data_IF_504809095117
#
_entry.id   IF_504809095117
#
_cell.length_a   1.000
_cell.length_b   1.000
_cell.length_c   1.000
_cell.angle_alpha   90.00
_cell.angle_beta   90.00
_cell.angle_gamma   90.00
#
_symmetry.space_group_name_H-M   'P 1'
#
loop_
_entity.id
_entity.type
_entity.pdbx_description
1 polymer ?
#
# COMPACT_ATOMS: atom_id res chain seq x y z
N UNK A 1 20.29 27.28 -21.42
CA UNK A 1 19.57 26.14 -21.74
C UNK A 1 19.55 25.93 -20.67
N UNK A 2 17.67 25.31 -20.45
CA UNK A 2 17.07 25.08 -18.75
C UNK A 2 17.47 23.64 -18.93
N UNK A 3 17.78 23.08 -18.22
CA UNK A 3 17.85 21.43 -18.18
C UNK A 3 16.54 20.87 -17.39
N UNK A 4 15.88 20.27 -18.42
CA UNK A 4 14.65 19.53 -17.64
C UNK A 4 14.98 19.31 -15.86
N UNK A 5 13.56 19.85 -15.40
CA UNK A 5 13.51 19.41 -13.92
C UNK A 5 13.41 17.91 -13.54
N UNK A 6 14.36 17.82 -12.96
CA UNK A 6 14.54 16.12 -12.72
C UNK A 6 13.50 16.03 -11.99
N UNK A 7 12.36 15.00 -12.81
CA UNK A 7 11.29 14.80 -12.32
C UNK A 7 11.55 13.26 -11.05
N UNK A 8 11.61 12.89 -9.96
CA UNK A 8 11.67 11.79 -9.60
C UNK A 8 10.77 10.35 -10.25
N UNK A 9 10.90 8.85 -10.36
CA UNK A 9 10.45 8.39 -10.88
C UNK A 9 8.77 8.09 -9.78
N UNK A 10 7.75 8.20 -10.72
CA UNK A 10 6.48 7.85 -9.45
C UNK A 10 6.31 5.78 -9.15
N UNK A 11 6.20 5.92 -8.02
CA UNK A 11 6.42 4.57 -7.18
C UNK A 11 5.59 4.25 -6.53
N UNK A 12 4.29 3.33 -6.33
CA UNK A 12 4.17 2.63 -5.18
C UNK A 12 3.95 1.53 -4.67
N UNK A 13 3.29 1.03 -3.78
CA UNK A 13 3.75 -0.77 -3.60
C UNK A 13 1.94 -1.30 -3.30
N UNK A 14 1.83 -2.57 -3.60
CA UNK A 14 0.28 -3.25 -3.43
C UNK A 14 0.45 -4.39 -2.21
N UNK A 15 -0.36 -4.04 -1.46
CA UNK A 15 -0.30 -5.38 -0.42
C UNK A 15 -2.26 -5.41 -0.84
N UNK A 16 -2.21 -6.82 -0.28
CA UNK A 16 -3.22 -8.00 -0.06
C UNK A 16 -3.52 -7.85 1.38
N UNK A 17 -5.22 -7.97 1.64
CA UNK A 17 -6.39 -7.64 2.82
C UNK A 17 -5.66 -8.67 3.74
N UNK A 18 -5.12 -8.73 5.34
CA UNK A 18 -4.74 -9.44 5.89
C UNK A 18 -6.00 -10.73 6.06
N UNK A 19 -5.51 -11.69 6.60
CA UNK A 19 -6.66 -12.48 7.05
C UNK A 19 -6.82 -12.81 8.51
N UNK A 20 -5.88 -12.16 9.48
CA UNK A 20 -5.43 -12.71 11.04
C UNK A 20 -5.29 -11.31 11.71
N UNK A 21 -5.68 -11.03 12.82
CA UNK A 21 -5.12 -10.32 13.77
C UNK A 21 -3.09 -10.18 13.61
N UNK A 22 -2.52 -11.14 13.88
CA UNK A 22 -1.15 -11.05 13.74
C UNK A 22 -0.61 -10.65 12.39
N UNK A 23 -1.23 -11.12 10.94
CA UNK A 23 -1.05 -10.51 9.77
C UNK A 23 -1.08 -8.66 8.77
N UNK A 24 -2.21 -8.56 10.53
CA UNK A 24 -2.45 -6.73 10.43
C UNK A 24 -1.52 -6.26 11.09
N UNK A 25 -1.13 -6.89 12.07
CA UNK A 25 0.60 -5.60 12.87
C UNK A 25 1.63 -6.36 11.71
N UNK A 26 1.96 -7.29 11.24
CA UNK A 26 2.86 -7.67 10.28
C UNK A 26 2.70 -6.31 9.33
N UNK A 27 1.52 -6.36 8.54
CA UNK A 27 1.59 -5.66 7.33
C UNK A 27 1.86 -4.40 7.67
N UNK A 28 1.28 -3.30 8.83
CA UNK A 28 1.57 -2.17 9.28
C UNK A 28 2.83 -2.27 9.73
N UNK A 29 3.93 -2.97 10.43
CA UNK A 29 5.61 -2.78 10.33
C UNK A 29 6.17 -2.65 8.96
N UNK A 30 5.19 -3.74 8.13
CA UNK A 30 6.19 -3.41 6.41
C UNK A 30 5.90 -2.02 5.97
N UNK A 31 4.33 -1.61 6.21
CA UNK A 31 4.07 -0.35 5.29
C UNK A 31 4.76 0.81 6.08
N UNK A 32 4.98 0.57 7.23
CA UNK A 32 6.28 2.00 7.84
C UNK A 32 7.61 1.43 7.34
N UNK A 33 8.01 0.74 7.73
CA UNK A 33 9.83 0.05 7.04
C UNK A 33 9.58 0.79 5.24
N UNK A 34 8.62 0.62 4.58
CA UNK A 34 8.34 1.00 3.13
C UNK A 34 8.33 2.49 2.48
N UNK A 35 7.39 2.81 3.76
CA UNK A 35 7.04 4.24 3.45
C UNK A 35 8.75 5.31 3.81
N UNK A 36 9.25 4.98 4.16
CA UNK A 36 10.61 5.24 4.50
C UNK A 36 11.24 5.46 3.13
N UNK A 37 10.82 5.16 1.84
CA UNK A 37 11.31 5.02 0.65
C UNK A 37 10.69 6.00 -0.39
N UNK A 38 9.68 6.98 0.82
CA UNK A 38 8.25 7.92 0.04
C UNK A 38 7.88 7.58 -1.61
N UNK A 39 7.03 6.71 -1.53
CA UNK A 39 6.09 6.11 -2.46
C UNK A 39 5.14 7.08 -2.61
N UNK A 40 4.30 7.11 -3.89
CA UNK A 40 3.37 7.91 -4.09
C UNK A 40 2.21 7.84 -3.05
N UNK A 41 1.73 6.36 -3.01
CA UNK A 41 0.62 5.90 -2.77
C UNK A 41 1.38 4.05 -2.47
N UNK A 42 -0.06 3.68 -1.13
CA UNK A 42 -0.14 2.09 -1.28
C UNK A 42 -1.67 2.23 -1.68
N UNK A 43 -1.50 0.51 -2.68
CA UNK A 43 -2.68 0.21 -2.84
C UNK A 43 -3.06 -0.86 -2.00
N UNK A 44 -4.41 -2.09 -2.03
CA UNK A 44 -4.86 -2.90 -1.50
C UNK A 44 -5.60 -3.81 -2.61
N UNK A 45 -5.14 -4.71 -2.80
CA UNK A 45 -6.17 -5.77 -3.37
C UNK A 45 -7.43 -5.80 -3.15
N UNK A 46 -8.59 -5.39 -4.20
CA UNK A 46 -10.16 -5.93 -4.22
C UNK A 46 -10.29 -7.57 -4.68
N UNK A 47 -10.25 -8.12 -3.68
CA UNK A 47 -10.45 -9.62 -4.33
C UNK A 47 -11.86 -9.73 -5.03
N UNK A 48 -11.75 -10.83 -6.08
CA UNK A 48 -12.38 -10.96 -7.17
C UNK A 48 -14.17 -11.34 -6.78
N UNK A 49 -15.03 -10.97 -7.13
CA UNK A 49 -16.27 -10.87 -6.66
C UNK A 49 -16.34 -10.11 -5.34
N UNK A 50 -15.93 -9.78 -4.99
CA UNK A 50 -16.01 -9.08 -3.59
C UNK A 50 -15.36 -9.96 -2.61
N UNK A 51 -15.04 -11.06 -2.89
CA UNK A 51 -14.63 -11.93 -1.87
C UNK A 51 -13.42 -11.50 -0.59
N UNK A 52 -12.63 -10.01 -0.54
CA UNK A 52 -12.24 -9.21 0.14
C UNK A 52 -12.89 -7.98 0.98
N UNK A 53 -14.00 -7.60 0.12
CA UNK A 53 -14.34 -6.17 0.58
C UNK A 53 -14.34 -5.69 1.76
N UNK A 54 -15.00 -6.75 2.60
CA UNK A 54 -14.69 -5.64 4.04
C UNK A 54 -13.10 -5.82 4.56
N UNK A 55 -12.10 -6.95 4.44
CA UNK A 55 -11.00 -7.14 4.88
C UNK A 55 -10.58 -5.83 4.22
N UNK A 56 -10.40 -5.53 2.87
CA UNK A 56 -10.19 -4.67 2.22
C UNK A 56 -10.03 -3.43 2.67
N UNK A 57 -11.60 -3.20 2.86
CA UNK A 57 -11.83 -1.58 3.70
C UNK A 57 -11.24 -1.31 4.80
N UNK A 58 -11.13 -2.37 5.68
CA UNK A 58 -10.44 -2.14 6.97
C UNK A 58 -8.94 -2.00 6.65
N UNK A 59 -8.78 -2.59 6.07
CA UNK A 59 -7.03 -2.29 5.42
C UNK A 59 -6.64 -0.62 5.34
N UNK A 60 -7.59 -0.50 4.23
CA UNK A 60 -7.36 1.29 4.14
C UNK A 60 -7.67 2.35 5.13
N UNK A 61 -8.96 1.99 6.38
CA UNK A 61 -9.19 2.77 7.10
C UNK A 61 -8.81 3.30 8.49
N UNK A 62 -7.75 1.70 8.83
CA UNK A 62 -6.76 1.68 9.39
C UNK A 62 -5.47 2.62 9.35
#
# INVERSE_FOLDING_TARGET
>A
MNMPEQTRPAFSFEFFPPRTPEAVGKLEMTRDSLAKLNPDFFSVTFGAGGSTRERTLETVVN
#
